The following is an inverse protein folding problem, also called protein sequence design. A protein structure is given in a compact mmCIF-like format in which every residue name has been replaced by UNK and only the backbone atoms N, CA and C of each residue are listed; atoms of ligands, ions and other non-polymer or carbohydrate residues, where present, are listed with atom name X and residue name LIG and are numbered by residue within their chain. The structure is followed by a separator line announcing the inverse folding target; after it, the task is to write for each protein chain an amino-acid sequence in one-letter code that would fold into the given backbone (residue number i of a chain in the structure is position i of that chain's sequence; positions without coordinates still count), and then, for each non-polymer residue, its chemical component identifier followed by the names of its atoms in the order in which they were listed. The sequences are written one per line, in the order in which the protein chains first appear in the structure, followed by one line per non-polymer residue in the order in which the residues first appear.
data_IF_604524437484
#
_entry.id   IF_604524437484
#
_cell.length_a   1.000
_cell.length_b   1.000
_cell.length_c   1.000
_cell.angle_alpha   90.00
_cell.angle_beta   90.00
_cell.angle_gamma   90.00
#
_symmetry.space_group_name_H-M   'P 1'
#
loop_
_entity.id
_entity.type
_entity.pdbx_description
1 polymer ?
#
# COMPACT_ATOMS: atom_id res chain seq x y z
N UNK A 1 8.13 -17.81 -10.63
CA UNK A 1 7.86 -15.87 -9.82
C UNK A 1 6.81 -15.75 -10.17
N UNK A 2 5.80 -15.61 -8.86
CA UNK A 2 4.88 -15.57 -9.01
C UNK A 2 4.84 -14.07 -8.70
N UNK A 3 5.64 -13.10 -8.87
CA UNK A 3 5.57 -11.23 -8.79
C UNK A 3 5.47 -10.82 -10.07
N UNK A 4 4.91 -10.22 -10.24
CA UNK A 4 4.88 -8.83 -11.54
C UNK A 4 5.01 -7.62 -11.00
N UNK A 5 5.81 -6.66 -12.18
CA UNK A 5 6.43 -6.09 -12.07
C UNK A 5 5.07 -4.97 -12.58
N UNK A 6 4.31 -3.75 -11.06
CA UNK A 6 3.90 -2.91 -11.35
C UNK A 6 4.59 -1.82 -12.26
N UNK A 7 3.57 -1.05 -13.16
CA UNK A 7 4.63 -0.06 -14.15
C UNK A 7 3.13 1.38 -13.92
N UNK A 8 3.45 2.52 -14.58
CA UNK A 8 2.67 3.21 -14.40
C UNK A 8 1.96 3.42 -15.59
N UNK A 9 2.53 3.03 -16.58
CA UNK A 9 2.19 3.06 -18.27
C UNK A 9 0.97 1.53 -18.57
N UNK A 10 1.68 0.65 -17.92
CA UNK A 10 1.26 -0.97 -18.00
C UNK A 10 -0.25 -0.75 -17.37
N UNK A 11 -0.12 -0.21 -16.00
CA UNK A 11 -1.71 -0.40 -14.99
C UNK A 11 -2.42 0.82 -14.56
N UNK A 12 -1.35 2.08 -15.24
CA UNK A 12 -2.31 3.31 -14.83
C UNK A 12 -2.37 4.02 -13.33
N UNK A 13 -1.48 3.40 -12.94
CA UNK A 13 -1.27 4.04 -11.71
C UNK A 13 -0.40 5.43 -11.85
N UNK A 14 -0.23 5.97 -10.33
CA UNK A 14 0.96 6.73 -10.17
C UNK A 14 1.76 6.04 -9.11
N UNK A 15 3.26 6.97 -9.27
CA UNK A 15 3.66 6.21 -7.76
C UNK A 15 4.05 7.24 -6.99
N UNK A 16 4.32 7.05 -5.75
CA UNK A 16 4.82 7.64 -4.95
C UNK A 16 5.42 7.36 -3.89
N UNK A 17 6.59 5.90 -3.92
CA UNK A 17 7.34 5.25 -3.40
C UNK A 17 7.85 5.64 -2.24
N UNK A 18 7.30 5.63 -1.43
CA UNK A 18 7.79 6.58 0.23
C UNK A 18 9.06 5.89 0.42
N UNK A 19 9.18 4.38 0.75
CA UNK A 19 10.86 3.79 1.38
C UNK A 19 11.47 3.95 0.48
N UNK A 20 11.60 4.16 -1.42
CA UNK A 20 12.87 4.87 -1.47
C UNK A 20 13.07 5.84 -1.68
N UNK A 21 12.56 6.50 -1.00
CA UNK A 21 12.76 7.99 -0.38
C UNK A 21 13.33 7.90 0.95
N UNK A 22 13.80 9.30 1.37
CA UNK A 22 14.08 9.58 3.06
C UNK A 22 12.52 10.23 3.74
N UNK A 23 11.48 10.50 2.68
CA UNK A 23 10.12 11.01 3.18
C UNK A 23 9.26 9.58 3.68
N UNK A 24 8.91 8.99 4.69
CA UNK A 24 8.60 8.12 5.35
C UNK A 24 9.17 7.88 6.65
N UNK A 25 8.63 7.13 7.53
CA UNK A 25 8.71 7.22 9.09
C UNK A 25 10.19 6.82 9.56
N UNK A 26 10.59 6.47 8.80
CA UNK A 26 12.18 5.61 9.58
C UNK A 26 13.27 6.73 9.21
N UNK A 27 12.96 7.92 7.94
CA UNK A 27 13.70 9.42 8.37
C UNK A 27 14.63 9.29 6.88
N UNK A 28 14.78 7.89 6.24
CA UNK A 28 15.68 7.51 5.73
C UNK A 28 15.36 6.41 4.24
N UNK A 29 16.19 5.98 3.08
CA UNK A 29 15.76 5.01 2.28
C UNK A 29 15.62 3.85 2.79
N UNK A 30 14.86 3.26 2.47
CA UNK A 30 14.50 1.63 3.24
C UNK A 30 15.07 0.28 1.64
N UNK A 31 14.35 0.96 0.67
CA UNK A 31 14.60 0.70 -0.56
C UNK A 31 15.73 1.24 -1.33
N UNK A 32 17.16 0.39 -2.41
CA UNK A 32 17.79 1.28 -2.54
C UNK A 32 17.25 1.49 -4.52
N UNK A 33 16.53 0.44 -4.74
CA UNK A 33 15.49 0.98 -6.24
C UNK A 33 14.21 1.05 -5.88
N UNK A 34 13.63 2.12 -6.31
CA UNK A 34 12.43 2.31 -6.41
C UNK A 34 11.30 1.52 -7.65
N UNK A 35 10.87 0.50 -6.99
CA UNK A 35 10.16 -0.83 -7.83
C UNK A 35 8.85 -1.12 -7.46
N UNK A 36 7.90 -1.20 -7.92
CA UNK A 36 6.26 -1.84 -7.62
C UNK A 36 6.86 -2.92 -7.77
N UNK A 37 6.16 -4.33 -7.06
CA UNK A 37 5.57 -5.41 -7.36
C UNK A 37 4.42 -6.25 -6.59
N UNK A 38 3.95 -6.96 -7.08
CA UNK A 38 2.46 -7.63 -6.64
C UNK A 38 2.65 -9.32 -7.26
N UNK A 39 1.93 -10.22 -6.53
CA UNK A 39 1.65 -11.26 -6.72
C UNK A 39 0.53 -11.28 -7.80
N UNK A 40 0.97 -12.14 -9.05
CA UNK A 40 -0.12 -12.85 -9.93
C UNK A 40 -1.51 -12.54 -9.67
N UNK A 41 -1.40 -13.18 -8.45
CA UNK A 41 -2.89 -13.11 -7.68
C UNK A 41 -4.11 -11.70 -7.14
N UNK A 42 -2.83 -10.77 -6.67
CA UNK A 42 -3.29 -9.16 -6.51
C UNK A 42 -3.11 -8.55 -7.09
N UNK A 43 -2.26 -8.60 -9.24
CA UNK A 43 -2.61 -7.76 -10.14
C UNK A 43 -3.81 -7.65 -10.33
N UNK A 44 -4.83 -8.33 -10.70
CA UNK A 44 -6.08 -8.38 -11.43
C UNK A 44 -7.00 -7.58 -10.30
N UNK A 45 -6.70 -7.72 -8.79
CA UNK A 45 -7.29 -6.61 -8.01
C UNK A 45 -7.00 -5.03 -8.07
N UNK A 46 -5.78 -4.86 -8.49
CA UNK A 46 -5.63 -3.93 -8.60
C UNK A 46 -5.86 -3.48 -9.57
N UNK A 47 -5.82 -3.93 -10.94
CA UNK A 47 -6.47 -3.63 -12.23
C UNK A 47 -8.29 -3.13 -12.03
N UNK A 48 -8.94 -4.12 -11.03
CA UNK A 48 -10.22 -3.72 -11.13
C UNK A 48 -10.58 -2.53 -10.73
N UNK A 49 -9.89 -2.03 -9.38
CA UNK A 49 -9.71 -1.27 -8.68
C UNK A 49 -9.41 0.68 -9.35
N UNK A 50 -8.56 -0.03 -10.27
CA UNK A 50 -8.02 1.36 -11.23
C UNK A 50 -9.21 1.69 -12.27
N UNK A 51 -10.18 0.91 -12.44
CA UNK A 51 -11.45 0.96 -13.71
C UNK A 51 -12.32 1.88 -12.68
N UNK A 52 -12.16 0.89 -11.75
CA UNK A 52 -13.53 1.52 -10.68
C UNK A 52 -13.05 3.48 -10.40
N UNK A 53 -11.85 3.63 -10.26
CA UNK A 53 -11.38 5.03 -9.48
C UNK A 53 -11.48 5.72 -11.40
N UNK A 54 -11.27 5.03 -11.86
CA UNK A 54 -11.52 5.73 -13.62
C UNK A 54 -12.59 6.18 -13.63
N UNK A 55 -13.52 5.28 -13.41
CA UNK A 55 -15.38 5.87 -13.71
C UNK A 55 -15.37 7.26 -13.26
N UNK A 56 -14.49 7.11 -11.75
CA UNK A 56 -15.01 8.45 -10.90
C UNK A 56 -14.15 10.14 -11.41
N UNK A 57 -13.57 9.41 -12.48
CA UNK A 57 -12.41 10.51 -12.88
C UNK A 57 -11.11 10.55 -11.86
N UNK A 58 -10.96 9.58 -11.37
CA UNK A 58 -9.86 9.35 -9.99
C UNK A 58 -8.88 8.40 -10.70
N UNK A 59 -7.47 8.94 -10.06
CA UNK A 59 -6.44 7.18 -10.27
C UNK A 59 -6.09 7.03 -8.82
N UNK A 60 -5.24 6.10 -9.47
CA UNK A 60 -4.91 5.29 -7.68
C UNK A 60 -3.19 5.83 -8.10
N UNK A 61 -2.95 5.97 -6.57
CA UNK A 61 -1.25 6.33 -6.24
C UNK A 61 -0.66 5.10 -5.38
N UNK A 62 0.38 4.53 -5.47
CA UNK A 62 0.84 3.71 -4.58
C UNK A 62 2.13 4.18 -4.06
N UNK A 63 1.86 3.67 -2.85
CA UNK A 63 3.02 4.23 -1.55
C UNK A 63 3.81 2.95 -1.57
N UNK A 64 3.68 2.01 -1.34
CA UNK A 64 4.06 0.63 -1.17
C UNK A 64 3.27 -0.38 -1.65
N UNK A 65 3.65 -1.69 -1.90
CA UNK A 65 3.18 -3.12 -2.37
C UNK A 65 3.99 -3.96 -2.04
N UNK A 66 5.11 -4.85 -2.95
CA UNK A 66 5.82 -5.98 -2.37
C UNK A 66 6.92 -5.06 -1.60
N UNK A 67 6.76 -5.58 -0.45
CA UNK A 67 7.85 -5.49 1.04
C UNK A 67 9.29 -6.41 1.24
N UNK A 68 9.75 -6.44 0.42
CA UNK A 68 10.58 -7.77 0.81
C UNK A 68 10.82 -8.31 2.70
N UNK A 69 10.97 -9.14 2.91
CA UNK A 69 11.26 -9.63 4.26
C UNK A 69 12.45 -8.96 4.84
N UNK A 70 13.43 -8.53 3.92
CA UNK A 70 14.26 -7.86 4.57
C UNK A 70 13.90 -6.64 4.92
N UNK A 71 13.21 -5.79 4.22
CA UNK A 71 12.64 -4.37 4.66
C UNK A 71 11.32 -4.40 5.52
N UNK A 72 11.18 -5.83 5.80
CA UNK A 72 10.15 -5.41 7.43
C UNK A 72 11.27 -5.41 8.52
N UNK A 73 12.39 -6.13 8.43
CA UNK A 73 13.04 -6.55 9.15
C UNK A 73 13.92 -4.95 9.65
N UNK A 74 13.87 -3.80 8.59
CA UNK A 74 14.55 -2.75 8.74
C UNK A 74 13.59 -2.00 9.76
N UNK A 75 12.23 -1.92 8.82
CA UNK A 75 11.21 -0.92 9.74
C UNK A 75 10.88 -1.41 10.98
N UNK A 76 10.34 -2.82 11.50
CA UNK A 76 10.40 -3.28 13.03
C UNK A 76 11.70 -2.86 13.47
N UNK A 77 12.82 -2.50 13.64
CA UNK A 77 14.02 -2.55 14.74
C UNK A 77 13.63 -0.62 14.90
N UNK A 78 13.35 -0.13 13.18
CA UNK A 78 12.96 1.17 13.87
C UNK A 78 12.11 1.15 15.01
N UNK A 79 10.88 1.13 14.36
CA UNK A 79 9.26 1.14 15.21
C UNK A 79 8.45 -0.04 15.50
N UNK A 80 9.10 -0.87 16.48
CA UNK A 80 8.24 -2.31 16.75
C UNK A 80 6.87 -1.84 17.89
N UNK A 81 5.96 -1.76 16.77
CA UNK A 81 4.92 -1.00 16.51
C UNK A 81 3.87 -1.79 16.06
N UNK A 82 3.36 -2.87 17.09
CA UNK A 82 2.43 -3.92 16.29
C UNK A 82 0.85 -3.42 15.78
N UNK A 83 0.48 -2.29 16.43
CA UNK A 83 -0.55 -1.83 15.80
C UNK A 83 -0.27 -1.28 13.95
N UNK A 84 0.38 -0.65 14.24
CA UNK A 84 1.15 -0.11 12.77
C UNK A 84 1.81 -1.25 11.60
N UNK A 85 2.45 -1.50 12.31
CA UNK A 85 3.59 -2.78 11.50
C UNK A 85 3.41 -4.21 12.15
N UNK A 86 3.52 -5.06 10.85
CA UNK A 86 3.42 -6.69 11.30
C UNK A 86 4.77 -7.06 11.76
N UNK A 87 4.54 -7.54 12.57
CA UNK A 87 5.61 -8.31 13.39
C UNK A 87 6.35 -9.30 11.95
N UNK A 88 7.29 -9.32 12.11
CA UNK A 88 8.22 -9.98 10.83
C UNK A 88 8.45 -11.45 11.49
N UNK A 89 8.27 -12.10 12.60
CA UNK A 89 7.90 -12.86 13.21
C UNK A 89 6.69 -14.16 12.64
N UNK A 90 5.84 -12.81 12.54
CA UNK A 90 4.39 -13.16 11.88
C UNK A 90 4.32 -13.10 10.49
N UNK A 91 4.84 -12.13 9.67
CA UNK A 91 5.06 -11.94 8.53
C UNK A 91 4.32 -10.87 8.02
N UNK A 92 4.47 -10.03 7.29
CA UNK A 92 3.15 -8.79 6.28
C UNK A 92 3.10 -9.58 5.41
N UNK A 93 1.72 -9.12 4.85
CA UNK A 93 0.74 -9.31 3.86
C UNK A 93 1.80 -8.69 2.91
N UNK A 94 2.45 -7.64 2.92
CA UNK A 94 3.25 -6.99 1.85
C UNK A 94 4.35 -7.98 1.55
N UNK A 95 5.11 -8.42 2.64
CA UNK A 95 6.67 -9.17 2.58
C UNK A 95 6.06 -10.79 1.88
N UNK A 96 4.64 -11.01 1.53
CA UNK A 96 4.02 -11.89 0.39
C UNK A 96 3.42 -11.50 -0.87
N UNK A 97 3.61 -10.15 -1.16
CA UNK A 97 3.24 -9.51 -2.54
C UNK A 97 1.81 -9.41 -2.84
N UNK A 98 0.98 -9.55 -1.74
CA UNK A 98 -0.68 -9.25 -1.86
C UNK A 98 -1.11 -8.27 -1.10
N UNK A 99 -0.42 -7.32 -0.82
CA UNK A 99 -0.64 -6.30 0.17
C UNK A 99 -0.38 -4.93 -0.95
N UNK A 100 -0.85 -3.68 -0.64
CA UNK A 100 -0.97 -2.40 -1.28
C UNK A 100 -1.46 -0.96 -0.21
N UNK A 101 -0.16 -0.64 -0.36
CA UNK A 101 -0.41 0.68 0.36
C UNK A 101 -0.61 2.12 -0.70
N UNK A 102 -1.85 2.78 -0.57
CA UNK A 102 -2.31 3.67 -2.28
C UNK A 102 -3.14 4.63 -1.29
N UNK A 103 -3.61 5.61 -2.17
CA UNK A 103 -4.41 6.96 -2.26
C UNK A 103 -5.07 7.26 -3.53
N UNK A 104 -6.09 7.96 -2.94
CA UNK A 104 -6.54 8.52 -4.71
C UNK A 104 -6.11 9.95 -5.28
N UNK A 105 -5.87 10.41 -6.22
CA UNK A 105 -5.76 11.15 -7.03
C UNK A 105 -6.76 12.02 -7.91
N UNK A 106 -6.50 13.30 -7.95
CA UNK A 106 -7.90 13.96 -9.41
C UNK A 106 -6.99 13.77 -10.51
N UNK A 107 -7.97 14.39 -10.85
CA UNK A 107 -7.49 14.43 -12.84
C UNK A 107 -6.41 15.22 -13.69
N UNK A 108 -6.35 15.60 -12.12
CA UNK A 108 -4.61 17.04 -11.81
C UNK A 108 -3.76 16.13 -11.62
N UNK A 109 -3.78 15.36 -10.86
CA UNK A 109 -2.12 13.98 -10.15
C UNK A 109 -2.61 14.72 -8.67
N UNK A 110 -3.51 16.17 -8.31
CA UNK A 110 -3.02 16.11 -6.83
C UNK A 110 -3.71 15.33 -6.03
N UNK A 111 -3.42 14.63 -4.65
CA UNK A 111 -3.91 14.03 -3.70
C UNK A 111 -5.37 14.37 -3.16
N UNK A 112 -6.01 13.47 -2.89
CA UNK A 112 -7.18 13.95 -1.83
C UNK A 112 -7.00 13.82 -0.63
N UNK A 113 -7.54 14.97 0.00
CA UNK A 113 -7.47 14.49 1.03
C UNK A 113 -7.86 13.60 2.23
N UNK A 114 -7.27 12.97 2.56
CA UNK A 114 -7.15 11.67 3.23
C UNK A 114 -7.23 11.78 5.14
N UNK A 115 -7.33 13.32 5.59
CA UNK A 115 -6.94 13.66 6.96
C UNK A 115 -6.03 13.41 7.95
N UNK A 116 -5.03 12.86 7.24
CA UNK A 116 -3.38 12.25 7.52
C UNK A 116 -2.66 11.72 6.66
N UNK A 117 -1.43 12.04 6.64
CA UNK A 117 -0.41 11.44 5.75
C UNK A 117 -0.49 9.75 5.72
N UNK A 118 0.30 9.55 5.01
CA UNK A 118 0.81 7.72 4.88
C UNK A 118 1.53 8.11 5.97
N UNK A 119 1.46 6.68 6.51
CA UNK A 119 2.21 6.01 7.79
C UNK A 119 2.07 7.21 8.80
N UNK A 120 1.11 7.82 9.34
CA UNK A 120 0.85 8.87 10.07
C UNK A 120 0.24 7.62 11.26
N UNK A 121 1.17 7.22 11.95
CA UNK A 121 0.82 6.15 13.39
C UNK A 121 -0.44 6.74 14.25
N UNK A 122 -1.17 6.56 13.98
CA UNK A 122 -2.06 7.48 14.80
C UNK A 122 -3.66 6.91 15.15
N UNK A 123 -4.21 6.97 15.78
CA UNK A 123 -5.77 6.51 15.83
C UNK A 123 -6.91 7.47 14.61
N UNK A 124 -5.83 8.74 14.27
CA UNK A 124 -6.77 9.26 13.14
C UNK A 124 -6.67 8.24 11.65
N UNK A 125 -5.71 7.75 12.26
CA UNK A 125 -5.50 7.03 10.39
C UNK A 125 -6.59 5.44 10.46
N UNK A 126 -7.40 5.53 11.66
CA UNK A 126 -8.30 4.24 11.67
C UNK A 126 -9.36 4.44 10.76
N UNK A 127 -9.57 3.97 9.80
CA UNK A 127 -11.25 3.38 8.98
C UNK A 127 -11.95 3.69 9.75
N UNK A 128 -13.02 4.69 9.77
CA UNK A 128 -14.18 5.46 10.54
C UNK A 128 -13.67 6.28 11.74
N UNK A 129 -12.61 6.84 11.93
CA UNK A 129 -12.32 7.92 12.37
C UNK A 129 -13.43 9.23 12.18
N UNK A 130 -13.73 9.99 13.31
CA UNK A 130 -14.53 10.77 13.22
C UNK A 130 -14.14 12.35 13.68
N UNK A 131 -12.60 12.01 13.83
CA UNK A 131 -11.94 13.41 14.05
C UNK A 131 -11.43 13.79 13.05
N UNK A 132 -11.83 14.12 11.91
CA UNK A 132 -11.00 14.19 10.53
C UNK A 132 -12.28 15.24 9.91
N UNK A 133 -12.04 15.94 9.05
CA UNK A 133 -12.98 16.44 8.12
C UNK A 133 -14.02 15.89 7.47
N UNK A 134 -15.37 16.70 7.38
CA UNK A 134 -16.33 15.84 6.37
C UNK A 134 -15.73 15.32 5.13
N UNK A 135 -14.98 16.31 4.21
CA UNK A 135 -13.82 15.44 3.58
C UNK A 135 -12.90 14.42 3.16
N UNK A 136 -12.37 14.74 4.49
CA UNK A 136 -11.17 13.41 4.13
C UNK A 136 -12.38 12.40 4.71
N UNK A 137 -13.11 12.43 5.58
CA UNK A 137 -14.10 10.92 5.69
C UNK A 137 -15.11 10.46 4.04
N UNK A 138 -15.17 11.73 3.69
CA UNK A 138 -15.92 10.93 1.96
C UNK A 138 -14.85 10.33 1.10
N UNK A 139 -13.66 10.79 1.01
CA UNK A 139 -12.35 10.47 0.19
C UNK A 139 -12.05 8.91 1.12
N UNK A 140 -12.07 8.74 2.33
CA UNK A 140 -11.85 7.43 2.53
C UNK A 140 -12.78 6.34 2.80
N UNK A 141 -14.26 6.97 2.89
CA UNK A 141 -15.44 6.14 2.10
C UNK A 141 -15.47 5.85 0.96
N UNK A 142 -14.74 6.41 0.04
CA UNK A 142 -14.65 6.37 -1.56
C UNK A 142 -13.43 5.04 -1.99
N UNK A 143 -12.40 5.49 -1.37
CA UNK A 143 -11.72 4.44 -1.16
C UNK A 143 -11.76 3.27 -0.87
N UNK A 144 -12.19 3.10 0.14
CA UNK A 144 -12.23 1.88 1.14
C UNK A 144 -13.52 1.08 0.13
N UNK A 145 -14.50 1.71 -0.62
CA UNK A 145 -15.55 1.14 -1.30
C UNK A 145 -15.12 0.95 -2.53
N UNK A 146 -13.99 1.45 -3.31
CA UNK A 146 -13.57 0.91 -4.53
C UNK A 146 -12.48 0.06 -4.47
N UNK A 147 -11.72 -0.18 -3.28
CA UNK A 147 -10.90 -1.32 -2.87
C UNK A 147 -11.59 -2.39 -2.36
N UNK A 148 -12.65 -2.44 -2.09
CA UNK A 148 -13.18 -3.69 -1.61
C UNK A 148 -14.30 -4.15 -2.68
N UNK A 149 -15.23 -3.38 -3.55
CA UNK A 149 -15.33 -3.95 -4.81
C UNK A 149 -14.55 -4.22 -5.36
N UNK A 150 -12.96 -3.95 -5.98
CA UNK A 150 -12.14 -5.19 -6.18
C UNK A 150 -11.91 -6.03 -5.86
N UNK A 151 -12.00 -6.39 -4.75
CA UNK A 151 -12.15 -7.78 -4.24
C UNK A 151 -10.87 -7.88 -3.06
N UNK A 152 -10.53 -6.26 -3.04
CA UNK A 152 -9.27 -6.54 -1.58
C UNK A 152 -10.11 -5.98 -0.66
N UNK A 153 -9.37 -7.21 0.86
CA UNK A 153 -9.68 -6.92 1.90
C UNK A 153 -8.90 -5.37 2.57
N UNK A 154 -9.29 -4.77 3.89
CA UNK A 154 -8.50 -3.61 4.79
C UNK A 154 -7.95 -4.06 5.56
N UNK A 155 -7.14 -3.51 6.48
CA UNK A 155 -6.51 -3.02 7.71
C UNK A 155 -7.07 -1.95 7.95
N UNK A 156 -7.58 -2.16 9.50
CA UNK A 156 -8.73 -1.31 10.56
C UNK A 156 -7.94 0.08 10.66
N UNK A 157 -6.59 -0.42 10.89
CA UNK A 157 -6.08 0.91 11.44
C UNK A 157 -5.16 1.98 10.91
N UNK A 158 -5.22 1.71 9.39
CA UNK A 158 -4.81 2.60 8.43
C UNK A 158 -5.67 2.31 7.49
N UNK A 159 -5.95 3.87 6.64
CA UNK A 159 -6.66 3.98 5.77
C UNK A 159 -6.00 3.72 4.32
N UNK A 160 -4.73 3.62 4.16
CA UNK A 160 -3.80 3.39 3.27
C UNK A 160 -3.86 1.70 3.13
N UNK A 161 -4.02 0.77 3.56
CA UNK A 161 -3.74 -0.38 3.40
C UNK A 161 -4.94 -1.32 3.11
N UNK A 162 -4.59 -1.77 1.82
CA UNK A 162 -5.37 -3.11 1.61
C UNK A 162 -4.30 -4.34 1.48
N UNK A 163 -5.20 -5.84 1.20
CA UNK A 163 -4.79 -7.02 0.95
C UNK A 163 -5.64 -7.60 0.31
N UNK A 164 -4.77 -8.67 -0.19
CA UNK A 164 -5.76 -9.80 -0.39
C UNK A 164 -6.29 -10.78 0.76
N UNK A 165 -7.44 -11.19 0.67
CA UNK A 165 -7.96 -12.06 1.49
C UNK A 165 -7.47 -13.43 1.77
N UNK A 166 -7.30 -13.99 2.61
CA UNK A 166 -6.47 -14.89 3.41
C UNK A 166 -4.53 -15.06 3.54
N UNK A 167 -4.50 -13.61 3.40
CA UNK A 167 -3.05 -13.65 3.14
C UNK A 167 -1.61 -14.82 3.48
N UNK A 168 -2.15 -15.56 4.94
CA UNK A 168 -1.24 -16.26 5.44
C UNK A 168 -1.03 -17.56 4.27
N UNK A 169 -1.76 -17.60 3.52
CA UNK A 169 -1.49 -18.93 2.28
C UNK A 169 -0.59 -18.57 0.58
N UNK A 170 -0.05 -17.44 1.39
CA UNK A 170 1.15 -17.01 0.50
C UNK A 170 2.43 -17.21 1.39
N UNK A 171 3.53 -17.82 0.49
CA UNK A 171 4.83 -17.77 1.16
C UNK A 171 5.26 -16.48 1.68
N UNK A 172 6.12 -15.67 2.43
CA UNK A 172 6.74 -14.90 3.09
C UNK A 172 8.21 -14.63 1.78
N UNK A 173 8.49 -13.70 1.31
CA UNK A 173 9.49 -13.65 0.38
C UNK A 173 9.99 -12.75 0.34
N UNK A 174 11.72 -12.86 0.23
CA UNK A 174 12.50 -12.01 0.31
C UNK A 174 13.17 -11.20 -0.61
N UNK A 175 14.24 -10.17 -0.59
CA UNK A 175 14.23 -9.82 -1.74
C UNK A 175 15.30 -10.66 -3.49
N UNK A 176 15.62 -11.18 -2.70
CA UNK A 176 16.23 -12.72 -3.48
C UNK A 176 15.44 -13.13 -4.53
N UNK A 177 14.14 -13.17 -4.01
CA UNK A 177 12.70 -13.22 -5.82
C UNK A 177 13.02 -12.03 -6.75
N UNK A 178 13.59 -11.58 -6.94
CA UNK A 178 12.86 -10.46 -7.76
C UNK A 178 14.17 -10.22 -8.77
N UNK A 179 14.01 -10.29 -9.94
CA UNK A 179 14.90 -10.06 -11.32
C UNK A 179 15.63 -8.92 -10.78
N UNK A 180 15.67 -8.25 -10.50
CA UNK A 180 16.86 -7.24 -10.25
C UNK A 180 16.15 -6.72 -8.71
N UNK A 181 17.73 -6.53 -7.87
CA UNK A 181 17.21 -6.53 -5.94
C UNK A 181 16.73 -4.57 -5.49
N UNK A 182 15.66 -4.91 -4.90
CA UNK A 182 15.63 -3.66 -4.50
C UNK A 182 16.12 -3.46 -2.83
N UNK A 183 17.00 -3.97 -2.12
CA UNK A 183 17.54 -3.80 -0.89
C UNK A 183 18.69 -3.43 -1.39
#
# INVERSE_FOLDING_TARGET
MNLVEITATGHGVLFDLAYAGADNFTGRPVYQRAACYLHVDAEPLLVAAVRLAAVQGLRLKIFDAFRPAEAQWVMWRHTPDPEFLADPRRGSPHSRGIAVDLTLVDSDGCDLDMGTYFDAFTARSHHGSTALSAGAQRNRALLLGLMIAAGWDFYRNEWWHYQAFDSHRYPLLGDSVLPLAMM
#
